data_IF_971361373162
#
_entry.id   IF_971361373162
#
_cell.length_a   1.000
_cell.length_b   1.000
_cell.length_c   1.000
_cell.angle_alpha   90.00
_cell.angle_beta   90.00
_cell.angle_gamma   90.00
#
_symmetry.space_group_name_H-M   'P 1'
#
loop_
_entity.id
_entity.type
_entity.pdbx_description
1 polymer ?
#
# COMPACT_ATOMS: atom_id res chain seq x y z
N UNK A 1 13.58 39.28 33.93
CA UNK A 1 13.92 38.10 32.20
C UNK A 1 13.23 36.84 32.89
N UNK A 2 12.92 36.84 34.25
CA UNK A 2 12.24 34.96 34.49
C UNK A 2 10.77 34.90 33.77
N UNK A 3 10.23 36.04 33.85
CA UNK A 3 8.82 36.02 33.50
C UNK A 3 8.68 36.05 32.27
N UNK A 4 9.51 36.62 31.29
CA UNK A 4 9.48 36.35 29.62
C UNK A 4 9.69 34.61 29.68
N UNK A 5 10.65 34.25 29.92
CA UNK A 5 10.68 33.14 30.06
C UNK A 5 10.08 31.95 30.24
N UNK A 6 8.83 32.09 31.31
CA UNK A 6 7.51 31.33 31.60
C UNK A 6 6.81 31.07 30.79
N UNK A 7 6.64 32.91 29.80
CA UNK A 7 5.28 32.81 29.16
C UNK A 7 5.69 32.24 27.39
N UNK A 8 7.11 32.26 27.49
CA UNK A 8 7.64 31.31 26.35
C UNK A 8 7.12 30.35 25.98
N UNK A 9 7.35 29.16 27.42
CA UNK A 9 7.36 27.84 27.69
C UNK A 9 5.78 28.09 27.63
N UNK A 10 5.04 28.49 28.45
CA UNK A 10 3.32 28.44 28.02
C UNK A 10 3.15 28.31 26.57
N UNK A 11 3.61 29.12 25.60
CA UNK A 11 3.19 28.92 24.63
C UNK A 11 3.76 28.50 23.58
N UNK A 12 4.86 27.68 23.86
CA UNK A 12 5.24 26.54 23.26
C UNK A 12 4.56 24.99 23.66
N UNK A 13 3.78 25.52 25.18
CA UNK A 13 3.04 24.61 25.22
C UNK A 13 1.73 24.20 24.92
N UNK A 14 0.84 25.35 24.29
CA UNK A 14 -0.58 25.35 23.20
C UNK A 14 -0.78 25.23 21.99
N UNK A 15 0.73 24.64 21.30
CA UNK A 15 1.42 24.46 19.89
C UNK A 15 1.16 22.21 19.81
N UNK A 16 0.24 22.43 20.69
CA UNK A 16 -0.66 20.86 20.80
C UNK A 16 -1.31 20.81 19.52
N UNK A 17 -0.69 20.42 17.60
CA UNK A 17 -1.30 20.07 16.84
C UNK A 17 -2.20 18.94 17.41
N UNK A 18 -3.40 19.05 17.67
CA UNK A 18 -4.59 18.21 17.66
C UNK A 18 -4.83 17.07 16.31
N UNK A 19 -3.43 16.15 16.28
CA UNK A 19 -3.08 15.06 15.71
C UNK A 19 -4.09 13.97 15.96
N UNK A 20 -5.53 14.13 15.08
CA UNK A 20 -6.20 12.90 15.93
C UNK A 20 -5.45 11.41 15.30
N UNK A 21 -4.52 10.89 16.00
CA UNK A 21 -4.04 9.82 16.19
C UNK A 21 -4.85 8.36 15.90
N UNK A 22 -5.11 7.28 15.03
CA UNK A 22 -5.49 6.47 15.14
C UNK A 22 -4.86 5.71 14.76
N UNK A 23 -4.79 4.40 15.87
CA UNK A 23 -3.89 3.12 16.23
C UNK A 23 -4.91 2.09 16.35
N UNK A 24 -5.39 1.00 15.72
CA UNK A 24 -5.81 -0.08 15.69
C UNK A 24 -4.78 -1.42 15.30
N UNK A 25 -5.16 -2.83 15.25
CA UNK A 25 -4.42 -4.08 15.56
C UNK A 25 -3.83 -3.95 13.87
N UNK A 26 -4.07 -3.82 12.98
CA UNK A 26 -3.31 -3.05 11.75
C UNK A 26 -2.58 -2.31 11.26
N UNK A 27 -3.01 -1.13 11.84
CA UNK A 27 -1.63 0.30 11.36
C UNK A 27 -2.01 1.15 12.61
N UNK A 28 -0.71 2.39 12.08
CA UNK A 28 -1.01 3.82 13.09
C UNK A 28 -1.02 4.85 12.09
N UNK A 29 -1.68 5.54 12.14
CA UNK A 29 -1.56 7.14 11.57
C UNK A 29 -2.35 8.24 12.14
N UNK A 30 -1.48 9.17 11.58
CA UNK A 30 -1.61 10.52 12.28
C UNK A 30 -2.35 11.58 11.73
N UNK A 31 -3.58 11.06 11.80
CA UNK A 31 -4.78 11.72 10.40
C UNK A 31 -4.18 13.75 10.57
N UNK A 32 -3.90 14.47 9.71
CA UNK A 32 -4.16 15.81 9.43
C UNK A 32 -4.78 16.82 10.10
N UNK A 33 -4.85 17.74 11.00
CA UNK A 33 -5.79 18.65 11.40
C UNK A 33 -6.60 18.86 10.28
N UNK A 34 -8.11 18.92 10.65
CA UNK A 34 -9.58 19.22 9.68
C UNK A 34 -10.37 18.03 8.77
N UNK A 35 -9.38 17.31 8.63
CA UNK A 35 -10.17 15.80 8.36
C UNK A 35 -11.34 15.25 9.63
N UNK A 36 -12.45 15.21 8.54
CA UNK A 36 -13.35 14.71 9.50
C UNK A 36 -13.61 13.39 8.86
N UNK A 37 -13.87 12.48 9.92
CA UNK A 37 -13.99 10.53 9.91
C UNK A 37 -15.44 10.50 9.23
N UNK A 38 -15.27 9.62 7.67
CA UNK A 38 -16.78 9.39 7.75
C UNK A 38 -16.93 8.04 7.48
N UNK A 39 -16.10 6.99 7.70
CA UNK A 39 -16.42 5.43 7.74
C UNK A 39 -15.05 4.89 8.53
N UNK A 40 -15.26 4.36 9.19
CA UNK A 40 -14.69 3.88 10.45
C UNK A 40 -15.07 2.26 10.38
N UNK A 41 -14.42 1.39 9.87
CA UNK A 41 -15.01 -0.18 9.33
C UNK A 41 -13.75 -0.76 9.70
N UNK A 42 -14.14 -2.25 10.09
CA UNK A 42 -12.64 -2.94 10.00
C UNK A 42 -11.84 -3.53 8.86
N UNK A 43 -12.70 -2.95 7.63
CA UNK A 43 -11.97 -3.21 6.52
C UNK A 43 -11.48 -1.88 5.87
N UNK A 44 -12.20 -1.13 5.98
CA UNK A 44 -12.78 0.49 5.13
C UNK A 44 -12.42 1.54 6.19
N UNK A 45 -11.11 2.65 6.38
CA UNK A 45 -11.83 4.20 7.30
C UNK A 45 -11.59 4.94 5.92
N UNK A 46 -12.31 5.73 5.93
CA UNK A 46 -11.97 7.08 5.03
C UNK A 46 -12.57 8.55 6.17
N UNK A 47 -11.80 9.14 5.78
CA UNK A 47 -11.49 10.76 6.10
C UNK A 47 -11.51 12.14 4.95
N UNK A 48 -12.56 12.61 5.05
CA UNK A 48 -12.51 14.06 4.26
C UNK A 48 -12.09 15.77 5.08
N UNK A 49 -11.43 16.34 3.85
CA UNK A 49 -11.30 17.74 4.30
C UNK A 49 -11.47 18.40 3.09
N UNK A 50 -12.46 19.23 2.70
CA UNK A 50 -12.46 19.80 1.83
C UNK A 50 -12.84 19.11 0.08
N UNK A 51 -11.67 19.14 -0.51
CA UNK A 51 -11.82 18.56 -1.34
C UNK A 51 -10.30 17.00 -1.33
N UNK A 52 -10.37 17.16 -0.14
CA UNK A 52 -9.05 16.09 0.00
C UNK A 52 -9.59 14.72 0.82
N UNK A 53 -9.48 13.63 0.40
CA UNK A 53 -9.37 12.39 0.63
C UNK A 53 -8.34 11.86 1.30
N UNK A 54 -8.48 11.10 2.46
CA UNK A 54 -7.77 9.57 3.02
C UNK A 54 -8.70 8.66 3.24
N UNK A 55 -7.74 7.43 2.73
CA UNK A 55 -8.83 6.20 2.74
C UNK A 55 -8.05 4.80 2.89
N UNK A 56 -8.24 4.13 3.63
CA UNK A 56 -7.37 3.12 3.77
C UNK A 56 -8.28 1.88 3.57
N UNK A 57 -8.11 0.91 2.78
CA UNK A 57 -8.82 -0.12 2.71
C UNK A 57 -7.70 -1.16 3.00
N UNK A 58 -8.42 -2.20 3.41
CA UNK A 58 -7.74 -3.77 4.01
C UNK A 58 -8.33 -5.20 3.72
N UNK A 59 -7.87 -6.13 3.21
CA UNK A 59 -7.81 -7.25 2.75
C UNK A 59 -6.93 -8.09 2.95
N UNK A 60 -7.98 -9.45 3.43
CA UNK A 60 -7.47 -10.65 3.82
C UNK A 60 -6.21 -11.03 2.21
N UNK A 61 -4.81 -10.91 3.15
CA UNK A 61 -3.81 -11.39 1.84
C UNK A 61 -3.88 -13.50 1.98
N UNK A 62 -4.82 -13.92 1.03
CA UNK A 62 -5.25 -15.09 1.32
C UNK A 62 -3.96 -16.17 -0.18
N UNK A 63 -4.07 -14.91 -0.97
CA UNK A 63 -2.80 -15.78 -2.00
C UNK A 63 -1.41 -14.95 -1.83
N UNK A 64 -1.21 -14.66 -0.64
CA UNK A 64 0.42 -14.45 0.00
C UNK A 64 1.17 -13.40 -0.59
N UNK A 65 0.83 -12.55 -1.50
CA UNK A 65 1.12 -11.76 -2.31
C UNK A 65 2.09 -10.85 -1.61
N UNK A 66 3.42 -10.54 -2.27
CA UNK A 66 4.36 -10.30 -1.27
C UNK A 66 5.27 -9.06 -2.40
N UNK A 67 5.02 -8.19 -2.30
CA UNK A 67 5.39 -7.06 -3.73
C UNK A 67 7.07 -7.03 -3.42
N UNK A 68 7.17 -7.60 -2.28
CA UNK A 68 9.27 -7.48 -2.29
C UNK A 68 9.84 -8.27 -3.70
N UNK A 69 8.90 -9.27 -4.59
CA UNK A 69 9.54 -10.29 -5.09
C UNK A 69 9.09 -10.10 -6.55
N UNK A 70 7.79 -8.83 -6.89
CA UNK A 70 7.49 -8.38 -7.87
C UNK A 70 8.50 -7.81 -8.93
N UNK A 71 8.61 -8.50 -10.07
CA UNK A 71 9.46 -8.58 -10.82
C UNK A 71 9.40 -6.74 -11.66
N UNK A 72 9.97 -6.18 -12.62
CA UNK A 72 9.51 -5.14 -13.24
C UNK A 72 8.08 -5.77 -14.30
N UNK A 73 7.75 -6.82 -14.55
CA UNK A 73 6.82 -7.25 -15.20
C UNK A 73 5.64 -7.76 -14.41
N UNK A 74 5.70 -8.55 -13.45
CA UNK A 74 4.79 -7.83 -12.38
C UNK A 74 4.41 -6.37 -11.96
N UNK A 75 5.29 -5.74 -11.67
CA UNK A 75 5.01 -4.10 -11.80
C UNK A 75 3.85 -3.64 -12.86
N UNK A 76 3.89 -3.84 -14.37
CA UNK A 76 3.53 -3.42 -15.23
C UNK A 76 1.93 -4.43 -15.04
N UNK A 77 1.82 -5.85 -14.50
CA UNK A 77 1.22 -6.63 -14.47
C UNK A 77 0.04 -5.56 -13.05
N UNK A 78 0.45 -4.85 -12.40
CA UNK A 78 -0.11 -4.88 -11.49
C UNK A 78 -0.39 -3.04 -11.83
N UNK A 79 0.48 -2.36 -12.68
CA UNK A 79 -0.58 -1.42 -13.37
C UNK A 79 -1.52 -1.27 -13.85
N UNK A 80 -1.56 -2.49 -14.71
CA UNK A 80 -2.46 -3.00 -15.71
C UNK A 80 -3.80 -2.86 -14.81
N UNK A 81 -3.65 -3.81 -13.57
CA UNK A 81 -5.02 -4.54 -13.32
C UNK A 81 -5.32 -3.36 -12.09
N UNK A 82 -4.38 -2.59 -11.79
CA UNK A 82 -5.17 -1.17 -10.80
C UNK A 82 -5.56 -0.17 -12.40
N UNK A 83 -5.36 -0.25 -13.43
CA UNK A 83 -6.27 0.49 -14.40
C UNK A 83 -7.34 0.19 -14.68
N UNK A 84 -7.03 -1.47 -15.06
CA UNK A 84 -8.40 -1.55 -15.39
C UNK A 84 -9.88 -2.07 -14.58
N UNK A 85 -9.35 -2.32 -13.36
CA UNK A 85 -10.26 -2.01 -12.01
C UNK A 85 -10.99 -0.75 -12.05
N UNK A 86 -10.44 0.10 -12.03
CA UNK A 86 -10.92 1.24 -11.73
C UNK A 86 -11.62 2.11 -12.65
N UNK A 87 -11.27 1.77 -14.27
CA UNK A 87 -11.93 2.04 -15.69
C UNK A 87 -13.13 1.12 -15.23
N UNK A 88 -12.92 -0.07 -15.35
CA UNK A 88 -13.93 -1.06 -15.58
C UNK A 88 -15.31 -0.20 -14.33
N UNK A 89 -15.35 0.00 -12.97
CA UNK A 89 -15.62 0.91 -11.88
C UNK A 89 -16.64 2.52 -12.39
N UNK A 90 -16.18 2.94 -13.68
CA UNK A 90 -16.04 4.12 -13.71
C UNK A 90 -16.90 3.88 -15.62
N UNK A 91 -17.09 2.88 -15.96
CA UNK A 91 -17.13 3.23 -17.65
C UNK A 91 -18.75 3.29 -17.61
N UNK A 92 -19.58 3.41 -16.45
CA UNK A 92 -21.11 3.88 -16.88
C UNK A 92 -21.04 5.32 -16.63
N UNK A 93 -20.12 6.00 -16.40
CA UNK A 93 -19.90 7.72 -16.38
C UNK A 93 -18.80 8.41 -17.06
N UNK A 94 -18.61 7.51 -18.37
CA UNK A 94 -17.52 7.75 -19.47
C UNK A 94 -15.81 8.96 -18.96
N UNK A 95 -15.61 8.50 -17.27
CA UNK A 95 -14.46 9.17 -17.58
C UNK A 95 -13.46 8.07 -17.35
N UNK A 96 -12.39 7.84 -17.93
CA UNK A 96 -10.94 6.73 -18.23
C UNK A 96 -9.78 7.92 -17.10
N UNK A 97 -9.64 6.77 -16.41
CA UNK A 97 -8.42 6.91 -14.76
C UNK A 97 -6.85 6.67 -16.01
N UNK A 98 -5.87 7.16 -16.17
CA UNK A 98 -4.79 6.48 -16.49
C UNK A 98 -3.84 6.09 -15.35
N UNK A 99 -3.39 5.49 -14.82
CA UNK A 99 -2.34 4.59 -13.71
C UNK A 99 -0.98 4.73 -14.38
N UNK A 100 -0.43 5.88 -13.60
CA UNK A 100 1.13 6.32 -13.72
C UNK A 100 2.53 6.09 -12.49
N UNK A 101 3.44 6.07 -12.75
CA UNK A 101 4.44 6.34 -11.74
C UNK A 101 4.51 4.71 -11.09
N UNK A 102 4.19 3.75 -11.23
CA UNK A 102 4.16 2.94 -10.27
C UNK A 102 5.75 2.09 -9.85
N UNK A 103 5.82 2.35 -8.80
CA UNK A 103 7.41 2.26 -8.60
C UNK A 103 6.65 1.09 -6.88
N UNK A 104 8.37 0.88 -6.43
CA UNK A 104 8.51 0.21 -5.56
C UNK A 104 9.41 1.19 -4.53
N UNK A 105 8.91 1.51 -3.16
CA UNK A 105 9.62 2.36 -2.39
C UNK A 105 9.22 1.93 -0.78
N UNK A 106 9.99 2.69 -0.04
CA UNK A 106 10.34 1.83 1.03
C UNK A 106 9.76 3.15 2.26
N UNK A 107 8.63 2.85 3.65
CA UNK A 107 7.81 3.64 3.67
C UNK A 107 8.13 3.53 5.53
N UNK A 108 8.80 4.02 6.36
CA UNK A 108 8.81 3.72 7.48
C UNK A 108 9.38 2.48 8.08
N UNK A 109 10.67 1.89 6.86
CA UNK A 109 10.96 0.79 6.94
C UNK A 109 10.02 -0.28 6.04
N UNK A 110 8.97 -0.45 5.88
CA UNK A 110 7.79 -1.14 5.38
C UNK A 110 8.14 -1.06 3.35
N UNK A 111 8.11 -1.84 2.81
CA UNK A 111 8.08 -2.03 1.27
C UNK A 111 6.54 -2.00 0.64
N UNK A 112 6.79 -0.81 0.09
CA UNK A 112 5.29 -0.61 -0.53
C UNK A 112 5.41 -0.31 -2.01
N UNK A 113 4.33 -0.57 -2.44
CA UNK A 113 4.14 -0.21 -4.21
C UNK A 113 3.25 1.43 -4.36
N UNK A 114 3.67 2.01 -4.41
CA UNK A 114 3.21 3.27 -4.92
C UNK A 114 2.79 3.43 -6.70
N UNK A 115 1.66 4.29 -6.70
CA UNK A 115 0.79 4.79 -8.09
C UNK A 115 0.64 6.05 -7.94
N UNK A 116 0.15 6.72 -9.01
CA UNK A 116 -0.34 8.22 -9.29
C UNK A 116 -1.72 8.01 -10.36
N UNK A 117 -2.64 8.42 -9.92
CA UNK A 117 -3.96 8.50 -10.98
C UNK A 117 -4.11 9.83 -10.78
N UNK A 118 -4.85 10.35 -12.27
CA UNK A 118 -5.24 11.62 -12.39
C UNK A 118 -7.23 11.39 -12.70
N UNK A 119 -7.82 11.57 -12.01
CA UNK A 119 -9.36 11.40 -12.27
C UNK A 119 -9.32 12.83 -13.11
N UNK A 120 -10.20 12.59 -14.53
CA UNK A 120 -10.28 14.03 -15.39
C UNK A 120 -11.87 14.45 -14.59
N UNK A 121 -12.12 14.88 -13.49
CA UNK A 121 -13.31 15.22 -12.93
C UNK A 121 -13.66 16.57 -13.36
N UNK A 122 -12.83 17.48 -13.63
CA UNK A 122 -12.74 18.76 -14.20
C UNK A 122 -14.44 19.43 -14.52
N UNK A 123 -15.21 18.42 -15.43
CA UNK A 123 -15.72 19.25 -15.94
C UNK A 123 -16.95 19.26 -15.27
N UNK A 124 -17.40 18.37 -14.08
CA UNK A 124 -18.32 17.87 -12.98
C UNK A 124 -17.71 18.28 -11.65
N UNK A 125 -17.13 18.63 -11.60
CA UNK A 125 -16.56 19.40 -9.95
C UNK A 125 -15.94 20.74 -10.15
N UNK A 126 -15.45 20.81 -11.34
CA UNK A 126 -15.02 21.60 -11.40
C UNK A 126 -13.13 21.74 -11.12
N UNK A 127 -12.63 20.82 -10.85
CA UNK A 127 -11.02 20.11 -10.71
C UNK A 127 -10.87 18.95 -11.22
N UNK A 128 -9.58 18.66 -11.57
CA UNK A 128 -9.33 16.95 -11.45
C UNK A 128 -9.51 16.70 -10.33
N UNK A 129 -9.24 15.46 -9.63
CA UNK A 129 -8.68 14.65 -8.63
C UNK A 129 -7.72 13.89 -8.98
N UNK A 130 -6.46 14.16 -8.10
CA UNK A 130 -5.25 14.23 -7.99
C UNK A 130 -5.03 12.96 -7.02
N UNK A 131 -4.34 11.46 -7.38
CA UNK A 131 -4.64 10.69 -6.19
C UNK A 131 -2.73 9.43 -6.11
N UNK A 132 -2.66 9.26 -4.81
CA UNK A 132 -1.28 8.45 -4.77
C UNK A 132 -1.61 7.51 -3.66
N UNK A 133 -1.69 6.16 -3.96
CA UNK A 133 -2.21 5.10 -3.73
C UNK A 133 -0.46 4.33 -2.96
N UNK A 134 -0.69 4.03 -2.19
CA UNK A 134 0.17 3.31 -1.17
C UNK A 134 -0.01 1.63 -0.88
N UNK A 135 0.17 0.39 -1.62
CA UNK A 135 -0.32 -0.82 -1.30
C UNK A 135 1.12 -1.17 -0.66
N UNK A 136 0.55 -1.89 0.98
CA UNK A 136 1.23 -2.72 1.52
C UNK A 136 1.11 -4.24 1.70
N UNK A 137 1.87 -4.87 1.85
CA UNK A 137 1.73 -6.56 2.18
C UNK A 137 2.19 -6.87 3.48
N UNK A 138 1.16 -7.73 3.86
CA UNK A 138 1.55 -8.39 5.31
C UNK A 138 1.61 -10.09 4.80
N UNK A 139 1.96 -10.92 5.85
CA UNK A 139 1.33 -12.47 5.65
C UNK A 139 0.46 -12.88 5.79
N UNK A 140 -0.44 -11.78 6.25
CA UNK A 140 -1.89 -11.85 7.16
C UNK A 140 -3.21 -10.87 5.99
N UNK A 141 -2.29 -9.63 5.61
CA UNK A 141 -3.40 -8.71 4.88
C UNK A 141 -2.67 -7.99 3.94
N UNK A 142 -3.73 -7.16 2.85
CA UNK A 142 -3.07 -6.71 1.75
C UNK A 142 -3.77 -5.34 2.11
N UNK A 143 -3.11 -3.89 2.69
CA UNK A 143 -3.44 -2.79 3.01
C UNK A 143 -3.37 -1.52 1.83
N UNK A 144 -4.18 -0.84 1.45
CA UNK A 144 -3.93 0.39 0.76
C UNK A 144 -4.29 1.49 1.08
N UNK A 145 -3.69 2.35 1.54
CA UNK A 145 -3.21 3.79 2.38
C UNK A 145 -3.72 4.64 0.92
N UNK A 146 -4.57 5.32 0.57
CA UNK A 146 -4.47 6.55 -0.61
C UNK A 146 -5.08 8.03 0.18
N UNK A 147 -4.23 8.64 -0.65
CA UNK A 147 -5.04 10.14 -0.75
C UNK A 147 -5.09 10.79 -2.04
N UNK A 148 -6.02 11.52 -1.77
CA UNK A 148 -6.42 12.07 -2.81
C UNK A 148 -6.70 14.13 -2.81
N UNK A 149 -6.71 14.90 -3.84
CA UNK A 149 -6.48 16.29 -3.25
C UNK A 149 -7.00 16.94 -4.71
N UNK A 150 -7.29 17.84 -4.67
CA UNK A 150 -7.86 18.68 -6.47
C UNK A 150 -6.59 19.20 -6.46
N UNK A 151 -5.51 19.24 -6.11
CA UNK A 151 -4.29 19.34 -6.00
C UNK A 151 -3.26 18.94 -6.42
N UNK A 152 -1.97 19.10 -7.59
CA UNK A 152 -0.75 18.05 -7.76
C UNK A 152 -0.09 17.72 -6.17
N UNK A 153 0.15 16.23 -6.35
CA UNK A 153 0.43 15.86 -5.05
C UNK A 153 2.26 15.91 -4.77
N UNK A 154 2.96 16.58 -5.86
CA UNK A 154 4.21 16.56 -5.65
C UNK A 154 4.41 17.72 -4.83
N UNK A 155 5.53 17.61 -3.74
CA UNK A 155 5.84 18.81 -2.82
C UNK A 155 4.91 19.11 -1.46
N UNK A 156 3.62 17.91 -1.58
CA UNK A 156 2.82 17.92 -1.19
C UNK A 156 2.96 17.89 0.81
N UNK A 157 2.88 18.60 1.32
CA UNK A 157 3.04 18.49 2.71
C UNK A 157 2.54 18.17 3.89
N UNK A 158 1.09 17.84 3.53
CA UNK A 158 0.42 17.30 3.99
C UNK A 158 0.75 15.89 3.85
N UNK A 159 0.51 15.38 2.84
CA UNK A 159 0.76 14.25 2.37
C UNK A 159 2.02 13.47 2.68
N UNK A 160 3.29 14.41 2.95
CA UNK A 160 4.22 14.15 3.52
C UNK A 160 4.19 13.47 5.07
N UNK A 161 3.79 14.06 5.72
CA UNK A 161 3.65 13.89 7.11
C UNK A 161 2.85 13.08 7.06
N UNK A 162 1.38 13.03 6.86
CA UNK A 162 0.37 11.81 6.69
C UNK A 162 1.61 10.48 6.44
N UNK A 163 2.26 10.03 5.13
CA UNK A 163 2.80 9.11 5.11
C UNK A 163 3.58 8.79 6.16
N UNK A 164 4.95 9.92 6.12
CA UNK A 164 5.96 10.06 8.01
C UNK A 164 5.06 8.89 8.77
N UNK A 165 3.49 9.60 9.07
CA UNK A 165 3.55 8.76 10.68
C UNK A 165 3.02 7.38 10.22
N UNK A 166 2.83 7.47 9.03
CA UNK A 166 1.82 5.98 8.52
C UNK A 166 2.84 4.78 9.06
N UNK A 167 2.26 3.76 9.86
CA UNK A 167 3.19 3.02 10.29
C UNK A 167 2.32 1.60 10.55
N UNK A 168 2.21 0.20 10.02
CA UNK A 168 2.18 -0.95 9.26
C UNK A 168 2.11 -1.75 10.65
N UNK A 169 1.60 -2.39 11.42
CA UNK A 169 1.98 -2.56 13.02
C UNK A 169 2.15 -4.61 12.86
N UNK A 170 1.45 -5.23 11.42
CA UNK A 170 1.41 -6.67 11.46
C UNK A 170 2.83 -6.55 10.78
N UNK A 171 3.69 -7.77 10.79
CA UNK A 171 4.84 -8.61 10.29
C UNK A 171 4.80 -8.51 8.32
N UNK A 172 5.90 -8.44 8.67
CA UNK A 172 6.22 -8.47 6.88
C UNK A 172 5.96 -10.02 6.43
N UNK A 173 6.17 -10.37 5.37
CA UNK A 173 6.55 -11.93 5.05
C UNK A 173 7.48 -12.21 5.07
N UNK A 174 7.53 -13.18 6.19
CA UNK A 174 8.97 -13.94 6.49
C UNK A 174 9.17 -15.29 5.54
N UNK A 175 9.49 -14.88 4.47
CA UNK A 175 9.73 -16.24 3.41
C UNK A 175 11.13 -16.81 4.39
N UNK A 176 10.43 -18.55 4.78
CA UNK A 176 11.76 -19.28 5.41
C UNK A 176 12.33 -20.08 3.83
N UNK A 177 13.64 -18.84 3.18
CA UNK A 177 13.73 -19.89 2.01
C UNK A 177 14.48 -21.17 2.71
N UNK A 178 14.88 -21.41 3.38
CA UNK A 178 15.33 -22.91 3.94
C UNK A 178 13.66 -24.28 3.56
N UNK A 179 12.84 -23.20 3.42
CA UNK A 179 11.31 -24.38 3.11
C UNK A 179 11.58 -24.65 1.34
N UNK A 180 11.90 -23.38 0.45
CA UNK A 180 11.88 -23.60 -0.72
C UNK A 180 13.23 -24.49 -1.02
N UNK A 181 14.51 -24.33 -0.67
CA UNK A 181 15.89 -24.73 -1.19
C UNK A 181 14.77 -26.79 -0.34
N UNK A 182 14.46 -27.19 0.35
CA UNK A 182 13.94 -27.87 0.87
C UNK A 182 13.28 -28.84 -0.23
N UNK A 183 12.03 -28.08 -0.49
CA UNK A 183 11.17 -28.64 -1.49
C UNK A 183 12.26 -28.83 -2.75
N UNK A 184 12.90 -28.03 -3.23
CA UNK A 184 13.80 -28.08 -4.60
C UNK A 184 14.84 -29.03 -4.03
N UNK A 185 15.56 -29.83 -3.49
CA UNK A 185 15.78 -30.95 -2.89
C UNK A 185 15.22 -31.72 -3.41
N UNK A 186 13.65 -32.30 -2.78
CA UNK A 186 13.29 -32.93 -2.48
C UNK A 186 12.80 -33.57 -3.78
N UNK A 187 12.17 -32.10 -4.44
CA UNK A 187 11.37 -32.45 -6.34
C UNK A 187 13.08 -32.82 -6.93
N UNK A 188 14.02 -32.67 -6.78
CA UNK A 188 15.51 -33.19 -7.30
C UNK A 188 15.81 -34.38 -7.21
N UNK A 189 15.58 -35.14 -6.12
CA UNK A 189 15.80 -36.86 -5.52
C UNK A 189 14.44 -37.11 -6.21
N UNK A 190 13.33 -36.85 -5.88
CA UNK A 190 12.23 -37.81 -6.84
C UNK A 190 12.44 -37.90 -8.18
N UNK A 191 12.62 -36.71 -9.10
CA UNK A 191 12.91 -36.60 -10.45
C UNK A 191 14.10 -38.03 -10.38
N UNK A 192 15.28 -37.73 -10.02
CA UNK A 192 16.59 -38.27 -10.01
C UNK A 192 16.20 -39.69 -9.73
N UNK A 193 15.13 -40.19 -8.96
CA UNK A 193 14.83 -41.66 -8.39
C UNK A 193 14.06 -42.04 -9.55
N UNK A 194 12.80 -41.58 -10.28
CA UNK A 194 12.40 -41.65 -11.53
C UNK A 194 13.09 -42.06 -12.49
N UNK A 195 14.23 -40.96 -12.95
CA UNK A 195 14.91 -41.20 -13.87
C UNK A 195 16.04 -42.49 -14.04
N UNK A 196 16.15 -42.92 -12.78
CA UNK A 196 17.11 -44.09 -12.46
C UNK A 196 16.09 -45.22 -12.86
N UNK A 197 15.13 -45.45 -12.18
CA UNK A 197 14.46 -46.61 -12.02
C UNK A 197 13.74 -46.66 -13.92
N UNK A 198 13.40 -45.67 -14.62
CA UNK A 198 13.26 -45.97 -15.98
C UNK A 198 14.12 -46.34 -16.73
N UNK A 199 15.60 -45.61 -16.45
CA UNK A 199 16.80 -46.39 -16.73
C UNK A 199 17.26 -47.86 -16.94
N UNK A 200 16.39 -48.59 -15.53
CA UNK A 200 17.29 -49.35 -15.07
C UNK A 200 16.29 -50.49 -15.77
N UNK A 201 14.75 -50.10 -16.01
CA UNK A 201 14.11 -51.13 -16.72
C UNK A 201 14.40 -51.24 -18.12
N UNK A 202 14.50 -50.43 -18.64
CA UNK A 202 15.27 -50.14 -20.39
C UNK A 202 16.44 -50.77 -20.54
N UNK A 203 17.81 -51.09 -19.40
CA UNK A 203 18.03 -51.95 -19.59
C UNK A 203 18.21 -53.26 -19.60
N UNK A 204 16.78 -53.55 -18.93
CA UNK A 204 16.59 -55.39 -18.52
C UNK A 204 16.00 -55.52 -19.44
N UNK A 205 15.10 -54.74 -20.28
CA UNK A 205 14.48 -55.00 -21.54
C UNK A 205 15.65 -55.23 -23.05
N UNK A 206 16.58 -55.02 -22.81
CA UNK A 206 17.63 -55.34 -23.77
C UNK A 206 18.91 -56.37 -23.08
#
# INVERSE_FOLDING_TARGET
>A
MKKIFTIILLFIGILSVNVNALENSYFKIDIPEGYKEEINESSLYKWTKDNNYITITIDNNTNRYDILRYTEDDMKKYEEYIENSINEQLKDYNIKVDVKNVRKEKINDRNCIVYDTVWPTKESTGYDTYQRGYTFTTDKYIMMLTYSSDSELDNNTELTNLIDSFKVLDSEIVYNDKYRYRIMIIIAVVVGLIGFTISAIIKKRK
#
